data_IF_792550006606
#
_entry.id   IF_792550006606
#
_cell.length_a   1.000
_cell.length_b   1.000
_cell.length_c   1.000
_cell.angle_alpha   90.00
_cell.angle_beta   90.00
_cell.angle_gamma   90.00
#
_symmetry.space_group_name_H-M   'P 1'
#
loop_
_entity.id
_entity.type
_entity.pdbx_description
1 polymer ?
#
# COMPACT_ATOMS: atom_id res chain seq x y z
N UNK A 1 -0.67 23.87 -14.78
CA UNK A 1 -1.74 23.45 -14.23
C UNK A 1 -2.23 22.21 -15.23
N UNK A 2 -1.62 21.22 -14.63
CA UNK A 2 -2.17 19.87 -14.99
C UNK A 2 -3.64 19.28 -14.53
N UNK A 3 -4.44 18.89 -15.93
CA UNK A 3 -5.00 18.43 -15.16
C UNK A 3 -5.31 17.32 -14.50
N UNK A 4 -5.93 17.76 -12.93
CA UNK A 4 -5.83 16.59 -11.90
C UNK A 4 -6.79 15.51 -12.97
N UNK A 5 -5.83 14.10 -13.30
CA UNK A 5 -6.24 13.15 -14.02
C UNK A 5 -7.43 12.27 -13.34
N UNK A 6 -8.90 12.56 -13.47
CA UNK A 6 -10.14 11.30 -12.74
C UNK A 6 -9.30 10.15 -13.06
N UNK A 7 -8.93 9.66 -12.05
CA UNK A 7 -8.59 8.25 -11.54
C UNK A 7 -9.89 7.63 -10.86
N UNK A 8 -10.87 6.68 -11.64
CA UNK A 8 -11.77 6.30 -11.02
C UNK A 8 -11.70 4.63 -10.44
N UNK A 9 -11.64 4.90 -9.10
CA UNK A 9 -11.21 4.10 -7.86
C UNK A 9 -12.64 2.80 -7.94
N UNK A 10 -12.25 1.83 -7.61
CA UNK A 10 -12.94 0.48 -6.80
C UNK A 10 -13.83 0.58 -6.17
N UNK A 11 -15.31 0.83 -6.59
CA UNK A 11 -16.34 1.09 -5.61
C UNK A 11 -16.09 0.19 -4.23
N UNK A 12 -15.79 -1.37 -4.20
CA UNK A 12 -16.18 -2.31 -3.45
C UNK A 12 -14.87 -2.35 -2.32
N UNK A 13 -13.33 -1.80 -2.85
CA UNK A 13 -12.00 -1.25 -2.25
C UNK A 13 -12.56 -0.21 -1.74
N UNK A 14 -12.81 1.01 -2.26
CA UNK A 14 -13.16 2.08 -1.40
C UNK A 14 -14.11 1.84 -0.49
N UNK A 15 -15.21 1.38 -0.01
CA UNK A 15 -16.04 0.48 0.79
C UNK A 15 -15.40 -0.07 1.68
N UNK A 16 -14.02 -0.72 1.57
CA UNK A 16 -13.65 -1.38 2.64
C UNK A 16 -12.45 -0.67 3.10
N UNK A 17 -11.48 -0.60 2.09
CA UNK A 17 -10.35 0.54 2.60
C UNK A 17 -10.76 2.17 2.55
N UNK A 18 -11.38 2.92 3.25
CA UNK A 18 -11.77 4.15 2.78
C UNK A 18 -11.13 5.10 2.55
N UNK A 19 -9.96 4.86 3.50
CA UNK A 19 -8.70 5.69 3.45
C UNK A 19 -7.85 5.55 2.50
N UNK A 20 -7.91 4.72 1.51
CA UNK A 20 -6.92 4.63 0.35
C UNK A 20 -7.48 6.58 -0.80
N UNK A 21 -9.08 6.44 -0.58
CA UNK A 21 -9.60 7.44 -1.40
C UNK A 21 -9.43 8.71 -1.08
N UNK A 22 -9.31 9.23 0.43
CA UNK A 22 -8.61 10.19 1.18
C UNK A 22 -7.28 11.28 0.43
N UNK A 23 -7.23 12.52 0.24
CA UNK A 23 -6.15 13.33 -0.37
C UNK A 23 -5.38 13.86 1.13
N UNK A 24 -4.17 14.04 0.93
CA UNK A 24 -3.50 14.70 1.52
C UNK A 24 -2.86 13.52 2.58
N UNK A 25 -2.56 12.37 2.74
CA UNK A 25 -1.77 11.31 3.72
C UNK A 25 -0.81 11.37 3.40
N UNK A 26 0.02 10.91 4.44
CA UNK A 26 1.61 11.11 4.37
C UNK A 26 1.56 9.29 3.91
N UNK A 27 2.81 8.96 3.26
CA UNK A 27 3.22 7.78 2.67
C UNK A 27 4.89 7.24 3.50
N UNK A 28 5.18 6.55 3.38
CA UNK A 28 6.16 5.19 3.21
C UNK A 28 6.64 4.52 2.44
N UNK A 29 7.27 4.41 1.55
CA UNK A 29 7.46 3.62 0.20
C UNK A 29 9.13 2.64 0.32
N UNK A 30 8.77 1.44 -0.26
CA UNK A 30 9.62 0.64 -0.78
C UNK A 30 11.10 1.59 -1.59
N UNK A 31 12.40 0.59 -1.27
CA UNK A 31 13.17 1.85 -1.94
C UNK A 31 13.75 1.07 -3.31
N UNK A 32 12.64 0.38 -4.13
CA UNK A 32 12.92 -0.36 -5.08
C UNK A 32 11.68 0.66 -6.01
N UNK A 33 12.11 0.70 -7.30
CA UNK A 33 10.93 1.45 -8.36
C UNK A 33 9.75 1.19 -8.30
N UNK A 34 9.06 0.20 -8.42
CA UNK A 34 8.01 -0.29 -8.01
C UNK A 34 7.09 0.91 -6.77
N UNK A 35 7.98 0.31 -5.88
CA UNK A 35 7.63 2.03 -4.34
C UNK A 35 7.97 3.35 -4.96
N UNK A 36 8.90 3.83 -5.55
CA UNK A 36 9.13 5.24 -6.39
C UNK A 36 8.09 5.58 -7.54
N UNK A 37 7.30 4.86 -8.06
CA UNK A 37 6.89 5.52 -9.48
C UNK A 37 5.24 5.34 -8.64
N UNK A 38 5.06 4.35 -7.33
CA UNK A 38 4.19 4.49 -6.78
C UNK A 38 3.72 5.42 -6.07
N UNK A 39 4.92 5.99 -5.30
CA UNK A 39 4.87 7.40 -4.74
C UNK A 39 4.50 8.64 -5.52
N UNK A 40 5.30 8.55 -6.87
CA UNK A 40 4.92 9.84 -7.71
C UNK A 40 3.53 9.55 -8.28
N UNK A 41 2.67 8.86 -8.48
CA UNK A 41 1.83 8.76 -9.10
C UNK A 41 0.69 9.18 -8.06
N UNK A 42 0.74 8.39 -6.92
CA UNK A 42 -0.03 8.98 -5.69
C UNK A 42 0.00 10.48 -4.79
N UNK A 43 1.28 11.04 -5.21
CA UNK A 43 1.81 12.31 -4.95
C UNK A 43 0.92 13.07 -5.71
N UNK A 44 0.68 12.56 -7.34
CA UNK A 44 0.10 13.93 -7.82
C UNK A 44 -1.70 13.41 -8.37
N UNK A 45 -2.25 12.44 -7.96
CA UNK A 45 -3.54 11.81 -8.38
C UNK A 45 -4.43 12.37 -6.79
N UNK A 46 -3.74 12.58 -5.37
CA UNK A 46 -4.38 12.13 -4.33
C UNK A 46 -3.40 13.44 -3.19
N UNK A 47 -2.31 13.73 -3.73
CA UNK A 47 -1.78 15.04 -2.65
C UNK A 47 -1.11 13.86 -1.72
N UNK A 48 -0.49 12.81 -1.54
CA UNK A 48 0.17 11.85 -0.86
C UNK A 48 1.38 12.36 -0.34
N UNK A 49 2.22 12.49 0.39
CA UNK A 49 3.38 13.48 1.28
C UNK A 49 4.35 12.02 1.49
N UNK A 50 5.17 12.17 0.54
CA UNK A 50 6.68 10.76 0.82
C UNK A 50 6.77 11.52 2.18
N UNK A 51 6.95 10.92 3.21
CA UNK A 51 7.67 11.11 4.11
C UNK A 51 9.03 10.53 4.81
N UNK A 52 9.10 9.10 3.82
CA UNK A 52 9.96 8.04 4.28
C UNK A 52 10.05 6.96 3.56
N UNK A 53 10.95 6.61 3.94
CA UNK A 53 11.58 5.23 2.95
C UNK A 53 11.63 3.71 3.82
N UNK A 54 11.65 2.82 3.04
CA UNK A 54 12.04 1.28 3.93
C UNK A 54 12.57 0.38 3.28
N UNK A 55 13.49 -0.51 3.20
CA UNK A 55 14.45 -1.40 2.95
C UNK A 55 14.52 -2.56 3.66
N UNK A 56 13.18 -3.51 4.30
CA UNK A 56 12.94 -4.42 5.13
C UNK A 56 13.86 -4.16 6.48
N UNK A 57 15.09 -2.99 7.01
CA UNK A 57 15.45 -3.11 7.91
C UNK A 57 15.91 -1.77 8.45
N UNK A 58 15.67 -0.70 7.48
CA UNK A 58 15.86 0.37 8.51
C UNK A 58 14.21 1.28 7.83
N UNK A 59 14.04 2.05 8.08
CA UNK A 59 12.60 3.07 8.27
C UNK A 59 13.82 3.93 8.24
N UNK A 60 13.59 5.07 7.26
CA UNK A 60 14.36 6.27 7.39
C UNK A 60 13.30 7.25 6.70
N UNK A 61 13.27 8.60 7.64
CA UNK A 61 11.92 9.14 8.02
C UNK A 61 12.40 10.57 7.71
N UNK A 62 11.65 11.75 7.26
CA UNK A 62 12.06 13.28 7.60
C UNK A 62 12.14 13.79 8.59
N UNK A 63 13.23 14.38 8.78
CA UNK A 63 13.41 14.98 10.31
C UNK A 63 12.32 15.73 11.13
N UNK A 64 12.26 14.95 12.55
CA UNK A 64 11.26 15.16 12.94
C UNK A 64 9.99 14.49 13.25
N UNK A 65 9.73 13.54 12.75
CA UNK A 65 8.81 12.89 12.13
C UNK A 65 8.23 12.30 13.39
N UNK A 66 7.48 12.30 13.96
CA UNK A 66 7.40 11.07 15.24
C UNK A 66 6.83 9.49 15.04
N UNK A 67 6.85 8.85 15.54
CA UNK A 67 6.09 7.78 15.96
C UNK A 67 4.69 7.19 15.47
N UNK A 68 3.76 8.11 16.05
CA UNK A 68 2.31 8.25 15.29
C UNK A 68 2.44 8.56 14.52
N UNK A 69 3.03 9.42 13.66
CA UNK A 69 2.68 9.96 12.17
C UNK A 69 3.44 8.67 11.39
N UNK A 70 4.65 7.84 12.07
CA UNK A 70 5.03 6.81 11.32
C UNK A 70 3.97 5.95 11.10
N UNK A 71 3.45 5.93 11.93
CA UNK A 71 2.62 4.02 11.96
C UNK A 71 0.84 5.16 11.54
N UNK A 72 1.08 5.96 11.43
CA UNK A 72 -0.03 6.29 10.77
C UNK A 72 0.09 6.61 8.84
N UNK A 73 0.97 6.76 8.34
CA UNK A 73 1.06 6.57 7.62
C UNK A 73 0.77 4.86 6.30
N UNK A 74 0.86 5.63 5.30
CA UNK A 74 0.43 4.61 4.41
C UNK A 74 1.48 4.35 3.70
N UNK A 75 1.68 2.73 4.05
CA UNK A 75 3.17 1.47 3.81
C UNK A 75 2.77 1.17 1.57
N UNK A 76 3.51 2.03 1.13
CA UNK A 76 3.06 1.56 -0.49
C UNK A 76 4.12 0.70 -0.72
N UNK A 77 3.69 -0.15 -1.63
CA UNK A 77 4.24 -1.20 -2.10
C UNK A 77 5.02 -2.36 -1.08
N UNK A 78 4.47 -2.34 0.02
CA UNK A 78 4.73 -3.09 0.87
C UNK A 78 3.46 -3.63 2.10
N UNK A 79 4.08 -4.88 2.11
CA UNK A 79 2.95 -5.55 3.10
C UNK A 79 2.96 -5.58 4.15
N UNK A 80 2.69 -4.73 5.47
CA UNK A 80 3.26 -4.58 6.74
C UNK A 80 2.30 -5.41 7.60
N UNK A 81 2.60 -6.67 8.16
CA UNK A 81 1.85 -7.79 8.80
C UNK A 81 2.03 -6.87 10.32
N UNK A 82 1.03 -6.09 10.38
CA UNK A 82 0.46 -4.78 11.53
C UNK A 82 -0.66 -4.64 11.64
N UNK A 83 -1.78 -5.32 12.59
CA UNK A 83 -3.12 -4.86 12.87
C UNK A 83 -3.91 -3.45 12.28
N UNK A 84 -2.88 -2.63 12.81
CA UNK A 84 -3.16 -1.23 13.34
C UNK A 84 -2.47 -0.48 11.54
N UNK A 85 -1.20 -0.77 11.11
CA UNK A 85 -0.60 -0.09 10.22
C UNK A 85 -1.55 -0.47 8.73
N UNK A 86 -2.02 0.91 7.97
CA UNK A 86 -2.16 0.97 6.49
C UNK A 86 -1.36 0.42 5.37
N UNK A 87 -1.57 -0.67 5.05
CA UNK A 87 -0.67 -1.13 3.76
C UNK A 87 -1.04 -1.06 2.76
N UNK A 88 -0.64 -0.76 0.95
CA UNK A 88 -0.94 -1.10 0.09
C UNK A 88 0.23 -2.13 -0.41
N UNK A 89 0.12 -3.52 -1.30
CA UNK A 89 0.81 -4.61 -1.06
C UNK A 89 0.45 -5.23 -2.53
N UNK A 90 1.32 -6.08 -3.23
CA UNK A 90 0.55 -6.78 -3.94
C UNK A 90 1.57 -8.45 -3.70
N UNK A 91 2.57 -8.62 -2.74
CA UNK A 91 3.14 -9.74 -2.56
C UNK A 91 2.06 -10.94 -2.36
N UNK A 92 2.39 -12.23 -2.61
CA UNK A 92 1.99 -13.49 -2.07
C UNK A 92 1.78 -13.80 -0.78
N UNK A 93 0.96 -13.67 0.54
CA UNK A 93 0.97 -13.50 1.59
C UNK A 93 0.73 -14.43 2.87
N UNK A 94 0.61 -15.74 1.33
CA UNK A 94 -0.53 -17.13 1.88
C UNK A 94 0.72 -17.97 1.27
N UNK A 95 1.25 -19.41 2.01
CA UNK A 95 1.72 -20.50 1.74
C UNK A 95 0.82 -21.21 1.45
N UNK A 96 -0.15 -21.59 2.06
CA UNK A 96 -1.38 -22.20 1.95
C UNK A 96 -2.71 -21.53 2.01
N UNK A 97 -3.18 -22.25 1.65
CA UNK A 97 -4.92 -21.50 1.54
C UNK A 97 -5.84 -21.45 2.70
N UNK A 98 -5.89 -21.74 3.53
CA UNK A 98 -6.11 -22.08 5.15
C UNK A 98 -4.75 -21.14 5.80
N UNK A 99 -4.21 -20.73 5.68
CA UNK A 99 -2.72 -19.86 6.21
C UNK A 99 -3.93 -18.56 6.87
N UNK A 100 -3.79 -18.34 8.30
CA UNK A 100 -4.37 -17.34 8.92
C UNK A 100 -3.41 -16.09 8.97
N UNK A 101 -3.47 -15.11 8.74
CA UNK A 101 -2.64 -13.83 8.33
C UNK A 101 -3.77 -12.55 8.97
N UNK A 102 -3.54 -12.74 10.28
CA UNK A 102 -4.67 -11.98 11.41
C UNK A 102 -3.90 -10.33 11.47
N UNK A 103 -3.03 -10.13 11.06
CA UNK A 103 -2.17 -8.63 10.96
C UNK A 103 -2.07 -7.86 9.90
N UNK A 104 -2.87 -8.53 8.82
CA UNK A 104 -3.00 -7.98 7.69
C UNK A 104 -4.81 -7.24 7.46
N UNK A 105 -5.45 -7.00 8.63
CA UNK A 105 -6.61 -6.03 8.98
C UNK A 105 -6.76 -4.83 7.65
N UNK A 106 -5.74 -4.33 7.59
CA UNK A 106 -6.09 -2.95 7.05
C UNK A 106 -4.85 -2.44 5.94
N UNK A 107 -3.93 -3.85 5.44
CA UNK A 107 -3.63 -4.05 4.37
C UNK A 107 -4.68 -4.45 3.23
N UNK A 108 -4.78 -3.34 2.24
CA UNK A 108 -4.93 -3.46 0.75
C UNK A 108 -4.26 -4.29 -0.23
N UNK A 109 -4.51 -5.56 -0.30
CA UNK A 109 -3.58 -6.43 -1.18
C UNK A 109 -4.23 -7.19 -2.08
N UNK A 110 -4.56 -6.84 -3.36
CA UNK A 110 -5.47 -7.42 -3.96
C UNK A 110 -5.43 -9.14 -4.21
N UNK A 111 -4.20 -9.45 -4.41
CA UNK A 111 -3.83 -11.05 -3.94
C UNK A 111 -4.49 -11.67 -3.14
N UNK A 112 -4.24 -10.95 -1.95
CA UNK A 112 -5.12 -11.53 -0.79
C UNK A 112 -6.80 -11.93 -0.94
N UNK A 113 -7.37 -10.21 -1.39
CA UNK A 113 -8.56 -10.09 -2.09
C UNK A 113 -8.89 -11.22 -2.53
N UNK A 114 -8.07 -11.75 -3.53
CA UNK A 114 -8.72 -12.49 -4.59
C UNK A 114 -8.27 -14.02 -4.05
N UNK A 115 -7.49 -14.10 -2.84
CA UNK A 115 -7.48 -15.63 -2.38
C UNK A 115 -6.50 -16.15 -3.27
N UNK A 116 -5.19 -15.60 -3.86
CA UNK A 116 -4.52 -15.91 -3.98
C UNK A 116 -2.99 -16.38 -3.07
N UNK A 117 -2.79 -17.87 -3.44
CA UNK A 117 -1.96 -18.30 -2.39
C UNK A 117 -0.27 -18.72 -3.52
N UNK A 118 0.77 -19.24 -2.53
CA UNK A 118 1.44 -19.68 -3.46
C UNK A 118 1.01 -20.92 -4.50
N UNK A 119 0.17 -22.08 -4.29
CA UNK A 119 -0.12 -22.72 -5.61
C UNK A 119 -0.95 -22.05 -6.82
N UNK A 120 -1.60 -20.81 -6.47
CA UNK A 120 -1.81 -20.36 -7.93
C UNK A 120 -1.36 -18.89 -7.90
N UNK A 121 -0.30 -19.13 -7.85
CA UNK A 121 0.96 -17.91 -8.48
C UNK A 121 0.78 -17.22 -9.62
N UNK A 122 0.50 -17.88 -10.87
CA UNK A 122 0.72 -17.82 -12.42
C UNK A 122 -0.85 -17.17 -12.58
N UNK A 123 -1.85 -16.66 -11.91
CA UNK A 123 -2.71 -15.63 -11.38
C UNK A 123 -2.17 -14.16 -10.56
N UNK A 124 -1.35 -14.52 -9.50
CA UNK A 124 -1.06 -13.18 -9.25
C UNK A 124 -1.00 -11.88 -10.36
N UNK A 125 -1.76 -10.81 -8.89
CA UNK A 125 -1.93 -9.74 -9.68
C UNK A 125 -0.66 -8.69 -9.07
N UNK A 126 0.25 -8.31 -10.47
CA UNK A 126 1.52 -7.66 -10.14
C UNK A 126 1.82 -6.42 -9.81
N UNK A 127 0.67 -5.43 -9.82
CA UNK A 127 1.09 -4.00 -10.45
C UNK A 127 0.80 -3.15 -8.61
N UNK A 128 0.48 -3.51 -7.23
CA UNK A 128 -0.23 -3.09 -6.31
C UNK A 128 -0.54 -1.90 -6.14
N UNK A 129 0.22 -0.69 -6.63
CA UNK A 129 0.03 0.30 -6.28
C UNK A 129 -0.66 1.46 -7.64
N UNK A 130 -0.88 1.02 -8.55
CA UNK A 130 -1.39 1.70 -10.30
C UNK A 130 -3.18 1.52 -10.46
N UNK A 131 -3.46 0.70 -9.45
CA UNK A 131 -4.19 -0.13 -9.94
C UNK A 131 -5.79 0.56 -9.71
N UNK A 132 -6.02 1.13 -9.36
CA UNK A 132 -7.63 2.24 -8.91
C UNK A 132 -7.61 3.77 -9.72
#
# INVERSE_FOLDING_TARGET
MLQKTLVKWNKNIIREFPWVNEEDQNMIVGTDFDGIFSAMFLSEVRNYELIGFYDFKTIWVRNNANLDEIKDAIWIDLDIYHKDIRSIGHHILKFRKDDKILCHKRSLNPNLIRGIYHNNFDRKYPYGTIHF
#
